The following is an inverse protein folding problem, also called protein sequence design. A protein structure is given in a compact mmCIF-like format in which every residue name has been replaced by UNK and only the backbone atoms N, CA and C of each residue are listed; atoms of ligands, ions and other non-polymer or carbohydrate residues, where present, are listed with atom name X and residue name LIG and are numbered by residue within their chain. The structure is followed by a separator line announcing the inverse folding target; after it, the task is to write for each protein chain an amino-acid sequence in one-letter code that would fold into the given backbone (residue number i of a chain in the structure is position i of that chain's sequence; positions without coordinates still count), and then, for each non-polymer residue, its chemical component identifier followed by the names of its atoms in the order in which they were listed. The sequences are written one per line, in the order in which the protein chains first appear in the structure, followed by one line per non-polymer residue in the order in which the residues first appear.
data_IF_282578643661
#
_entry.id   IF_282578643661
#
_cell.length_a   1.000
_cell.length_b   1.000
_cell.length_c   1.000
_cell.angle_alpha   90.00
_cell.angle_beta   90.00
_cell.angle_gamma   90.00
#
_symmetry.space_group_name_H-M   'P 1'
#
loop_
_entity.id
_entity.type
_entity.pdbx_description
1 polymer ?
#
# COMPACT_ATOMS: atom_id res chain seq x y z
N UNK A 1 16.87 15.83 -24.88
CA UNK A 1 17.86 14.58 -24.55
C UNK A 1 17.35 13.77 -23.31
N UNK A 2 17.07 12.39 -24.03
CA UNK A 2 16.33 11.12 -22.73
C UNK A 2 17.79 10.85 -22.70
N UNK A 3 18.35 10.95 -20.97
CA UNK A 3 19.89 10.41 -20.96
C UNK A 3 18.87 8.59 -20.68
N UNK A 4 20.08 7.93 -21.40
CA UNK A 4 20.07 6.48 -22.08
C UNK A 4 19.50 5.61 -20.79
N UNK A 5 19.67 6.33 -19.21
CA UNK A 5 19.35 5.47 -17.92
C UNK A 5 18.16 6.39 -16.96
N UNK A 6 17.40 6.42 -18.00
CA UNK A 6 16.21 6.52 -16.75
C UNK A 6 15.29 5.61 -16.85
N UNK A 7 14.38 5.23 -16.00
CA UNK A 7 13.96 3.88 -16.14
C UNK A 7 12.35 3.98 -17.05
N UNK A 8 12.09 5.57 -16.73
CA UNK A 8 10.77 5.56 -17.85
C UNK A 8 10.81 5.53 -19.50
N UNK A 9 12.28 5.41 -20.22
CA UNK A 9 12.66 5.33 -21.18
C UNK A 9 12.44 4.14 -21.67
N UNK A 10 12.22 2.83 -20.10
CA UNK A 10 12.44 1.58 -20.77
C UNK A 10 10.67 0.87 -20.96
N UNK A 11 10.06 2.09 -20.19
CA UNK A 11 8.18 1.96 -20.57
C UNK A 11 7.98 2.47 -21.86
N UNK A 12 8.97 3.32 -22.58
CA UNK A 12 8.70 4.08 -23.89
C UNK A 12 9.41 2.94 -24.89
N UNK A 13 10.55 2.11 -24.41
CA UNK A 13 11.21 1.95 -25.99
C UNK A 13 10.81 0.05 -26.54
N UNK A 14 9.53 -0.04 -25.72
CA UNK A 14 8.33 -1.33 -26.17
C UNK A 14 9.59 -2.46 -26.05
N UNK A 15 10.43 -2.50 -25.34
CA UNK A 15 11.23 -3.65 -24.89
C UNK A 15 11.04 -4.52 -23.79
N UNK A 16 9.90 -4.66 -23.36
CA UNK A 16 8.74 -5.82 -22.35
C UNK A 16 9.02 -7.20 -22.91
N UNK A 17 8.98 -7.61 -22.09
CA UNK A 17 9.07 -9.55 -22.43
C UNK A 17 8.74 -10.09 -21.46
N UNK A 18 8.48 -11.25 -21.76
CA UNK A 18 8.97 -12.61 -20.85
C UNK A 18 10.21 -12.13 -20.01
N UNK A 19 11.42 -12.21 -20.16
CA UNK A 19 12.37 -12.28 -19.49
C UNK A 19 12.75 -10.29 -19.52
N UNK A 20 12.10 -9.44 -19.60
CA UNK A 20 12.65 -7.98 -19.06
C UNK A 20 11.25 -7.25 -18.97
N UNK A 21 10.87 -7.27 -17.82
CA UNK A 21 9.94 -6.23 -17.20
C UNK A 21 10.63 -4.97 -16.02
N UNK A 22 10.16 -4.23 -16.54
CA UNK A 22 11.31 -2.96 -15.91
C UNK A 22 10.22 -2.41 -14.58
N UNK A 23 9.01 -2.95 -14.70
CA UNK A 23 8.37 -2.90 -12.79
C UNK A 23 8.68 -4.41 -12.29
N UNK A 24 9.65 -4.80 -12.46
CA UNK A 24 9.77 -6.38 -11.80
C UNK A 24 9.67 -5.93 -10.08
N UNK A 25 8.32 -6.24 -9.73
CA UNK A 25 7.87 -6.19 -8.25
C UNK A 25 7.86 -7.73 -7.59
N UNK A 26 8.09 -9.05 -8.66
CA UNK A 26 7.45 -10.13 -8.22
C UNK A 26 8.57 -10.49 -6.78
N UNK A 27 9.41 -10.55 -6.85
CA UNK A 27 10.51 -11.05 -5.71
C UNK A 27 10.45 -10.24 -4.67
N UNK A 28 10.23 -9.11 -4.50
CA UNK A 28 10.77 -8.07 -3.59
C UNK A 28 9.06 -8.39 -3.13
N UNK A 29 7.58 -8.48 -4.24
CA UNK A 29 6.50 -8.79 -2.98
C UNK A 29 6.49 -10.08 -2.50
N UNK A 30 7.20 -11.06 -2.98
CA UNK A 30 6.91 -12.00 -2.44
C UNK A 30 8.21 -11.88 -0.88
N UNK A 31 9.33 -11.27 -0.75
CA UNK A 31 9.66 -11.11 0.12
C UNK A 31 8.99 -10.97 1.25
N UNK A 32 8.39 -9.35 0.78
CA UNK A 32 7.65 -8.40 1.69
C UNK A 32 6.65 -9.82 2.81
N UNK A 33 6.17 -10.28 2.08
CA UNK A 33 4.68 -11.81 1.98
C UNK A 33 5.91 -12.02 3.32
N UNK A 34 6.81 -13.00 3.02
CA UNK A 34 7.95 -14.17 3.80
C UNK A 34 7.90 -13.37 4.80
N UNK A 35 8.35 -12.09 5.12
CA UNK A 35 9.37 -11.38 6.24
C UNK A 35 7.69 -11.04 7.20
N UNK A 36 7.03 -10.66 6.54
CA UNK A 36 5.12 -10.67 7.30
C UNK A 36 5.00 -12.05 7.76
N UNK A 37 5.15 -13.07 7.43
CA UNK A 37 4.66 -14.30 7.71
C UNK A 37 5.58 -14.97 9.06
N UNK A 38 6.77 -14.73 8.61
CA UNK A 38 8.10 -14.79 9.55
C UNK A 38 7.72 -14.07 10.74
N UNK A 39 7.43 -12.40 10.80
CA UNK A 39 6.34 -12.14 11.67
C UNK A 39 5.63 -12.26 12.43
N UNK A 40 4.44 -12.68 11.94
CA UNK A 40 3.24 -13.83 12.51
C UNK A 40 3.47 -14.94 13.38
N UNK A 41 4.52 -15.59 12.66
CA UNK A 41 5.15 -17.30 13.04
C UNK A 41 5.39 -16.77 14.57
N UNK A 42 6.25 -16.02 14.83
CA UNK A 42 7.50 -15.10 15.52
C UNK A 42 6.25 -14.54 17.12
N UNK A 43 5.49 -14.26 16.56
CA UNK A 43 4.16 -13.27 17.59
C UNK A 43 3.68 -14.43 18.51
N UNK A 44 3.76 -15.39 17.78
CA UNK A 44 2.70 -16.78 18.30
C UNK A 44 3.23 -17.28 19.80
N UNK A 45 2.21 -16.59 20.99
CA UNK A 45 2.44 -16.54 22.44
C UNK A 45 3.14 -15.75 23.17
N UNK A 46 3.32 -14.10 22.23
CA UNK A 46 3.56 -12.92 22.36
C UNK A 46 3.01 -12.83 24.04
N UNK A 47 2.08 -12.89 24.52
CA UNK A 47 1.26 -12.77 25.72
C UNK A 47 2.67 -13.13 26.82
N UNK A 48 2.97 -14.75 26.64
CA UNK A 48 3.18 -15.25 27.24
C UNK A 48 5.00 -15.05 27.52
N UNK A 49 5.75 -14.65 26.03
CA UNK A 49 6.90 -14.27 26.17
C UNK A 49 6.85 -12.41 26.90
N UNK A 50 5.77 -11.51 26.71
CA UNK A 50 5.97 -10.43 27.40
C UNK A 50 5.74 -10.51 28.66
N UNK A 51 5.22 -11.11 29.54
CA UNK A 51 5.08 -12.10 31.09
C UNK A 51 6.28 -11.89 31.56
N UNK A 52 6.88 -12.62 30.93
CA UNK A 52 7.93 -13.11 31.53
C UNK A 52 9.25 -11.56 31.69
N UNK A 53 9.20 -11.03 30.98
CA UNK A 53 9.97 -9.57 30.58
C UNK A 53 9.55 -8.46 31.39
N UNK A 54 8.22 -8.26 31.96
CA UNK A 54 7.40 -7.52 32.19
C UNK A 54 7.03 -7.42 33.36
N UNK A 55 7.19 -6.53 34.57
CA UNK A 55 6.49 -6.66 35.99
C UNK A 55 4.79 -6.71 35.73
N UNK A 56 4.55 -7.76 35.93
CA UNK A 56 2.96 -8.01 36.33
C UNK A 56 2.19 -8.10 37.63
N UNK A 57 3.16 -8.24 38.35
CA UNK A 57 2.33 -7.89 39.75
C UNK A 57 1.92 -6.43 40.50
N UNK A 58 3.09 -5.37 40.06
CA UNK A 58 2.36 -4.08 40.31
C UNK A 58 1.51 -3.64 39.66
N UNK A 59 0.95 -2.73 40.02
CA UNK A 59 -0.20 -1.34 39.23
C UNK A 59 0.13 -1.16 38.28
N UNK A 60 1.44 -0.49 38.49
CA UNK A 60 2.09 0.35 37.09
C UNK A 60 2.66 -0.82 36.14
N UNK A 61 3.14 -1.85 36.93
CA UNK A 61 4.00 -2.62 35.49
C UNK A 61 2.63 -3.57 35.14
N UNK A 62 1.81 -4.29 35.76
CA UNK A 62 0.63 -4.33 34.45
C UNK A 62 -0.29 -3.30 33.57
N UNK A 63 -0.24 -2.09 34.01
CA UNK A 63 -0.74 -1.19 32.91
C UNK A 63 0.34 -1.32 31.77
N UNK A 64 1.41 -1.32 32.03
CA UNK A 64 3.01 -1.14 31.19
C UNK A 64 2.78 -2.80 30.19
N UNK A 65 2.54 -3.42 30.86
CA UNK A 65 1.97 -4.91 30.36
C UNK A 65 1.14 -4.90 29.40
N UNK A 66 -0.15 -4.73 29.67
CA UNK A 66 -1.45 -4.57 29.22
C UNK A 66 -1.05 -3.28 27.46
N UNK A 67 -0.02 -2.34 27.58
CA UNK A 67 0.07 -1.60 26.62
C UNK A 67 0.20 -1.82 25.53
N UNK A 68 1.92 -2.87 26.17
CA UNK A 68 2.71 -4.03 25.13
C UNK A 68 1.67 -4.69 24.85
N UNK A 69 1.16 -5.53 25.16
CA UNK A 69 0.06 -6.70 24.90
C UNK A 69 -0.72 -5.52 23.37
N UNK A 70 -1.17 -4.75 23.65
CA UNK A 70 -2.48 -3.54 22.69
C UNK A 70 -1.15 -3.41 21.27
N UNK A 71 0.19 -3.21 21.66
CA UNK A 71 0.65 -2.72 20.86
C UNK A 71 1.18 -3.85 20.00
N UNK A 72 1.54 -5.33 20.72
CA UNK A 72 1.82 -6.12 19.73
C UNK A 72 0.31 -6.63 18.96
N UNK A 73 -0.65 -6.34 19.81
CA UNK A 73 -2.33 -6.78 19.07
C UNK A 73 -1.95 -5.86 17.84
N UNK A 74 -1.82 -4.82 17.59
CA UNK A 74 -1.51 -3.76 16.64
C UNK A 74 -1.09 -4.28 15.79
N UNK A 75 0.04 -4.53 15.70
CA UNK A 75 1.15 -4.80 15.09
C UNK A 75 0.65 -5.96 14.29
N UNK A 76 0.45 -7.15 15.05
CA UNK A 76 -0.44 -8.35 13.88
C UNK A 76 -1.53 -7.97 13.14
N UNK A 77 -1.98 -7.07 13.42
CA UNK A 77 -3.29 -6.81 12.41
C UNK A 77 -2.90 -5.89 11.46
N UNK A 78 -2.30 -5.19 11.53
CA UNK A 78 -1.43 -4.31 10.57
C UNK A 78 0.03 -5.40 9.69
N UNK A 79 0.25 -6.50 10.20
CA UNK A 79 0.93 -7.16 9.97
C UNK A 79 -0.06 -8.11 8.39
N UNK A 80 -1.54 -8.86 9.20
CA UNK A 80 -2.18 -9.15 8.50
C UNK A 80 -2.59 -8.30 7.24
N UNK A 81 -3.33 -7.10 7.28
CA UNK A 81 -3.21 -5.80 6.45
C UNK A 81 -1.80 -5.75 5.49
N UNK A 82 -1.16 -5.17 5.61
CA UNK A 82 0.52 -5.54 4.35
C UNK A 82 -0.26 -7.08 3.85
N UNK A 83 0.09 -7.77 4.69
CA UNK A 83 0.22 -8.91 3.58
C UNK A 83 -1.28 -9.38 2.73
N UNK A 84 -2.10 -8.88 2.87
CA UNK A 84 -3.48 -8.64 1.95
C UNK A 84 -2.90 -7.29 0.67
N UNK A 85 -2.17 -6.12 1.46
CA UNK A 85 -1.84 -5.15 -0.09
C UNK A 85 -0.75 -5.58 -0.36
N UNK A 86 0.26 -6.53 0.06
CA UNK A 86 1.77 -6.88 -0.71
C UNK A 86 0.67 -8.19 -1.91
N UNK A 87 -0.22 -9.05 -1.66
CA UNK A 87 -0.96 -9.83 -2.26
C UNK A 87 -1.62 -9.08 -3.61
N UNK A 88 -1.99 -7.72 -3.03
CA UNK A 88 -3.08 -6.81 -4.09
C UNK A 88 -1.82 -6.36 -5.56
N UNK A 89 -0.53 -6.04 -4.74
CA UNK A 89 0.45 -5.19 -5.36
C UNK A 89 0.82 -6.06 -6.21
N UNK A 90 0.80 -7.79 -6.40
CA UNK A 90 1.32 -9.02 -6.99
C UNK A 90 0.33 -8.84 -7.96
N UNK A 91 -1.17 -9.33 -7.70
CA UNK A 91 -1.83 -9.61 -8.29
C UNK A 91 -2.37 -8.33 -9.61
N UNK A 92 -2.59 -7.18 -9.34
CA UNK A 92 -2.59 -6.13 -10.16
C UNK A 92 -1.32 -6.44 -11.00
N UNK A 93 -0.53 -6.61 -10.88
CA UNK A 93 0.40 -6.55 -12.19
C UNK A 93 0.58 -8.18 -12.67
N UNK A 94 0.15 -9.50 -12.28
CA UNK A 94 0.45 -10.87 -12.83
C UNK A 94 -0.53 -11.24 -13.27
N UNK A 95 -1.60 -10.63 -12.56
CA UNK A 95 -3.01 -11.44 -12.61
C UNK A 95 -2.93 -12.81 -11.71
N UNK A 96 -2.91 -13.65 -11.86
CA UNK A 96 -3.13 -14.97 -11.30
C UNK A 96 -1.98 -15.28 -10.59
N UNK A 97 -2.04 -14.80 -9.03
CA UNK A 97 -0.54 -15.18 -8.17
C UNK A 97 -0.54 -16.57 -7.06
N UNK A 98 0.15 -16.98 -6.82
CA UNK A 98 0.03 -17.69 -5.22
C UNK A 98 -0.24 -17.16 -4.06
N UNK A 99 -1.11 -17.55 -3.19
CA UNK A 99 -0.92 -17.08 -2.02
C UNK A 99 -0.28 -18.03 -0.89
N UNK A 100 0.94 -17.38 -0.47
CA UNK A 100 1.22 -17.63 0.53
C UNK A 100 0.84 -16.53 1.59
N UNK A 101 0.64 -17.71 2.78
CA UNK A 101 -0.17 -17.46 4.29
C UNK A 101 0.66 -17.70 5.44
N UNK A 102 1.69 -18.69 4.90
CA UNK A 102 3.10 -19.52 5.84
C UNK A 102 4.79 -19.24 5.34
N UNK A 103 5.18 -18.95 6.46
CA UNK A 103 6.51 -18.38 6.06
C UNK A 103 7.34 -19.93 5.44
N UNK A 104 7.83 -19.26 4.06
CA UNK A 104 8.91 -19.82 3.14
C UNK A 104 9.78 -20.61 3.71
N UNK A 105 9.91 -21.95 4.34
CA UNK A 105 11.18 -22.61 4.41
C UNK A 105 12.15 -22.72 3.50
N UNK A 106 11.74 -23.15 2.57
CA UNK A 106 12.37 -23.53 1.10
C UNK A 106 12.03 -22.96 -0.36
N UNK A 107 13.19 -23.47 -1.42
CA UNK A 107 12.15 -23.47 -2.54
C UNK A 107 11.23 -24.10 -2.78
N UNK A 108 10.94 -25.47 -2.55
CA UNK A 108 10.06 -26.14 -2.87
C UNK A 108 8.44 -25.88 -2.23
N UNK A 109 8.72 -25.04 -1.05
CA UNK A 109 7.48 -25.04 -0.37
C UNK A 109 7.33 -23.58 -0.80
N UNK A 110 8.07 -22.65 -1.52
CA UNK A 110 7.39 -21.78 -2.12
C UNK A 110 6.64 -21.84 -3.61
N UNK A 111 6.50 -23.32 -4.11
CA UNK A 111 5.98 -23.46 -5.22
C UNK A 111 4.42 -24.22 -4.85
N UNK A 112 3.54 -23.01 -4.87
CA UNK A 112 2.48 -23.59 -4.67
C UNK A 112 1.83 -22.99 -6.59
N UNK A 113 0.38 -23.66 -6.63
CA UNK A 113 -0.12 -23.30 -7.85
C UNK A 113 -0.43 -21.43 -7.95
N UNK A 114 -1.29 -21.21 -8.98
CA UNK A 114 -1.45 -19.32 -9.13
C UNK A 114 -3.27 -19.64 -9.11
N UNK A 115 -3.41 -18.78 -7.49
CA UNK A 115 -4.53 -18.51 -7.46
C UNK A 115 -5.21 -17.62 -8.64
N UNK A 116 -6.32 -17.69 -9.19
CA UNK A 116 -7.33 -16.41 -9.76
C UNK A 116 -7.15 -15.13 -9.36
N UNK A 117 -7.23 -13.99 -10.02
CA UNK A 117 -7.25 -12.76 -9.64
C UNK A 117 -8.94 -12.52 -8.45
N UNK A 118 -10.18 -13.31 -8.62
CA UNK A 118 -11.33 -13.72 -7.59
C UNK A 118 -10.69 -14.18 -6.50
N UNK A 119 -9.85 -15.47 -5.96
CA UNK A 119 -9.51 -16.30 -5.53
C UNK A 119 -8.90 -15.05 -4.65
N UNK A 120 -7.43 -14.43 -4.99
CA UNK A 120 -6.94 -13.58 -4.68
C UNK A 120 -7.74 -11.98 -4.10
N UNK A 121 -8.75 -11.30 -4.85
CA UNK A 121 -9.43 -10.89 -4.21
C UNK A 121 -10.31 -10.79 -3.16
N UNK A 122 -10.53 -12.40 -3.13
CA UNK A 122 -11.26 -13.00 -1.93
C UNK A 122 -10.58 -12.81 -0.69
N UNK A 123 -9.39 -13.59 -0.90
CA UNK A 123 -8.62 -13.66 -0.07
C UNK A 123 -8.23 -12.01 0.76
N UNK A 124 -8.18 -11.29 0.05
CA UNK A 124 -7.55 -9.91 0.56
C UNK A 124 -8.39 -9.22 1.08
N UNK A 125 -10.00 -9.67 0.81
CA UNK A 125 -11.44 -9.06 1.09
C UNK A 125 -11.73 -9.75 2.51
N UNK A 126 -11.19 -10.81 3.18
CA UNK A 126 -11.31 -11.72 4.31
C UNK A 126 -10.25 -11.44 5.29
N UNK A 127 -9.01 -11.16 4.66
CA UNK A 127 -7.42 -11.23 5.44
C UNK A 127 -8.00 -9.68 5.67
N UNK A 128 -8.11 -8.72 5.13
CA UNK A 128 -8.33 -7.52 5.92
C UNK A 128 -9.65 -7.15 6.95
N UNK A 129 -11.11 -7.49 6.59
CA UNK A 129 -11.87 -8.04 7.59
C UNK A 129 -11.60 -8.68 8.80
N UNK A 130 -11.31 -9.96 8.91
CA UNK A 130 -10.56 -10.29 10.19
C UNK A 130 -9.79 -9.36 10.99
N UNK A 131 -8.98 -8.80 10.46
CA UNK A 131 -8.34 -7.84 11.38
C UNK A 131 -8.70 -6.32 11.63
N UNK A 132 -9.58 -5.81 11.57
CA UNK A 132 -10.60 -4.73 12.07
C UNK A 132 -10.35 -4.40 12.85
N UNK A 133 -10.93 -4.94 13.90
CA UNK A 133 -10.86 -4.78 15.36
C UNK A 133 -9.80 -4.59 16.00
N UNK A 134 -8.39 -5.25 15.39
CA UNK A 134 -6.83 -4.88 16.04
C UNK A 134 -6.42 -3.75 15.13
N UNK A 135 -6.97 -2.92 14.28
CA UNK A 135 -6.84 -1.78 13.53
C UNK A 135 -7.11 -0.64 14.72
N UNK A 136 -6.46 0.35 14.74
CA UNK A 136 -6.97 2.04 14.99
C UNK A 136 -7.60 2.52 13.89
N UNK A 137 -8.60 3.23 14.30
CA UNK A 137 -9.22 4.44 13.29
C UNK A 137 -8.36 5.40 12.74
N UNK A 138 -7.85 5.82 13.24
CA UNK A 138 -6.50 6.79 13.06
C UNK A 138 -5.78 6.73 14.73
N UNK A 139 -4.48 7.13 14.15
CA UNK A 139 -3.30 7.45 15.20
C UNK A 139 -3.17 8.49 15.83
N UNK A 140 -4.25 9.67 15.33
CA UNK A 140 -4.52 10.99 16.38
C UNK A 140 -5.45 10.78 17.27
N UNK A 141 -6.83 9.62 16.65
CA UNK A 141 -7.54 9.23 17.93
C UNK A 141 -7.10 8.65 19.13
N UNK A 142 -6.01 7.72 19.08
CA UNK A 142 -5.21 7.18 20.21
C UNK A 142 -3.75 7.95 20.57
N UNK A 143 -4.23 9.02 20.40
CA UNK A 143 -2.62 10.38 20.65
C UNK A 143 -1.20 9.67 20.10
N UNK A 144 -1.26 9.43 19.41
CA UNK A 144 0.28 8.66 18.82
C UNK A 144 -0.22 9.13 17.54
N UNK A 145 0.45 10.42 17.13
CA UNK A 145 0.00 11.08 15.89
C UNK A 145 1.59 10.91 14.99
N UNK A 146 2.77 10.89 16.12
CA UNK A 146 3.94 10.38 15.40
C UNK A 146 3.89 9.18 14.13
N UNK A 147 2.77 8.30 14.52
CA UNK A 147 2.65 7.18 14.21
C UNK A 147 1.71 6.88 12.84
N UNK A 148 1.48 8.28 12.42
CA UNK A 148 0.99 8.48 11.07
C UNK A 148 1.62 8.00 10.05
N UNK A 149 0.98 7.26 9.34
CA UNK A 149 1.66 6.93 7.90
C UNK A 149 1.21 4.97 8.00
N UNK A 150 1.53 4.99 9.54
CA UNK A 150 1.34 3.13 9.72
C UNK A 150 -0.35 3.02 8.92
N UNK A 151 -0.80 1.18 9.27
CA UNK A 151 -1.60 1.00 8.73
C UNK A 151 -3.34 1.24 10.14
N UNK A 152 -4.26 1.85 9.21
CA UNK A 152 -5.50 2.10 9.98
C UNK A 152 -6.66 1.14 9.24
N UNK A 153 -7.62 1.46 9.84
CA UNK A 153 -9.22 0.47 9.49
C UNK A 153 -9.00 1.38 7.85
N UNK A 154 -9.39 2.45 7.88
CA UNK A 154 -9.30 2.83 6.28
C UNK A 154 -8.64 2.42 5.44
N UNK A 155 -6.88 2.40 5.91
CA UNK A 155 -6.49 1.50 5.04
C UNK A 155 -6.41 0.26 4.75
N UNK A 156 -6.78 -0.46 5.62
CA UNK A 156 -7.62 -2.08 5.64
C UNK A 156 -8.99 -2.04 4.23
N UNK A 157 -9.80 -1.07 4.11
CA UNK A 157 -10.98 -0.71 3.71
C UNK A 157 -10.49 -0.57 2.22
N UNK A 158 -9.59 0.60 2.18
CA UNK A 158 -9.55 0.88 0.51
C UNK A 158 -8.31 -0.26 -0.15
N UNK A 159 -7.24 -0.79 0.61
CA UNK A 159 -6.97 -2.38 -0.09
C UNK A 159 -7.56 -2.76 -0.04
N UNK A 160 -9.08 -3.65 0.12
CA UNK A 160 -10.57 -4.86 -0.01
C UNK A 160 -11.26 -3.88 -1.39
N UNK A 161 -11.46 -2.40 -1.14
CA UNK A 161 -12.18 -2.02 -2.07
C UNK A 161 -11.30 -1.75 -3.39
N UNK A 162 -10.19 -1.64 -3.46
CA UNK A 162 -9.40 -1.89 -4.59
C UNK A 162 -9.25 -3.01 -5.18
N UNK A 163 -8.91 -3.91 -4.23
CA UNK A 163 -8.83 -5.34 -4.80
C UNK A 163 -10.47 -5.79 -5.70
N UNK A 164 -11.27 -5.52 -4.58
CA UNK A 164 -12.86 -5.45 -5.42
C UNK A 164 -13.23 -4.90 -6.56
N UNK A 165 -12.73 -3.73 -6.61
CA UNK A 165 -12.89 -3.47 -8.15
C UNK A 165 -12.06 -3.40 -9.09
N UNK A 166 -10.31 -3.57 -8.95
CA UNK A 166 -9.95 -4.57 -9.90
C UNK A 166 -10.48 -5.76 -10.61
N UNK A 167 -11.01 -6.92 -9.65
CA UNK A 167 -11.86 -8.13 -9.78
C UNK A 167 -13.07 -7.61 -10.48
N UNK A 168 -13.65 -6.45 -10.38
CA UNK A 168 -14.89 -6.04 -11.36
C UNK A 168 -14.83 -5.73 -12.70
N UNK A 169 -13.43 -5.19 -12.77
CA UNK A 169 -13.09 -4.54 -14.00
C UNK A 169 -12.97 -5.83 -15.41
N UNK A 170 -13.44 -5.30 -16.17
CA UNK A 170 -13.61 -6.11 -17.95
C UNK A 170 -12.76 -7.10 -17.85
N UNK A 171 -11.26 -7.01 -17.78
CA UNK A 171 -10.41 -8.04 -17.55
C UNK A 171 -10.36 -9.21 -17.17
N UNK A 172 -11.02 -9.00 -15.77
CA UNK A 172 -11.03 -9.98 -14.72
C UNK A 172 -12.81 -10.22 -14.57
N UNK A 173 -13.79 -9.89 -15.27
CA UNK A 173 -14.96 -9.92 -15.62
C UNK A 173 -15.41 -9.59 -16.58
N UNK A 174 -15.16 -10.46 -17.50
CA UNK A 174 -15.54 -10.41 -18.97
C UNK A 174 -17.03 -11.02 -18.83
N UNK A 175 -17.85 -11.78 -18.40
CA UNK A 175 -19.02 -12.14 -18.03
C UNK A 175 -19.69 -10.39 -17.93
N UNK A 176 -19.26 -9.56 -17.34
CA UNK A 176 -19.75 -8.11 -16.81
C UNK A 176 -21.21 -8.76 -15.65
N UNK A 177 -20.62 -9.65 -14.89
CA UNK A 177 -21.50 -10.07 -13.60
C UNK A 177 -21.60 -8.22 -12.46
N UNK A 178 -22.96 -8.15 -12.19
CA UNK A 178 -23.06 -7.21 -11.88
C UNK A 178 -23.07 -7.13 -10.00
N UNK A 179 -22.81 -8.46 -9.95
CA UNK A 179 -22.40 -8.45 -8.43
C UNK A 179 -21.23 -8.39 -7.96
N UNK A 180 -20.18 -8.36 -8.91
CA UNK A 180 -18.44 -7.75 -8.53
C UNK A 180 -18.57 -6.10 -8.27
N UNK A 181 -19.95 -5.42 -9.12
CA UNK A 181 -19.63 -4.39 -9.20
C UNK A 181 -20.05 -3.93 -7.74
N UNK A 182 -21.33 -4.65 -7.62
CA UNK A 182 -22.18 -4.26 -6.27
C UNK A 182 -20.87 -4.22 -4.80
N UNK A 183 -20.00 -5.24 -5.00
CA UNK A 183 -19.23 -5.89 -3.86
C UNK A 183 -18.12 -4.54 -3.90
N UNK A 184 -17.69 -4.13 -4.87
CA UNK A 184 -16.85 -3.05 -5.06
C UNK A 184 -17.27 -1.80 -4.32
N UNK A 185 -18.51 -1.34 -4.86
CA UNK A 185 -19.59 0.08 -4.63
C UNK A 185 -19.61 -0.10 -3.04
N UNK A 186 -20.11 -1.47 -2.68
CA UNK A 186 -19.88 -1.39 -1.31
C UNK A 186 -19.06 -1.28 -0.16
N UNK A 187 -17.93 -1.80 -0.56
CA UNK A 187 -16.51 -1.86 -0.16
C UNK A 187 -16.07 0.09 -0.27
N UNK A 188 -16.46 0.60 -1.01
CA UNK A 188 -15.88 1.73 -1.26
C UNK A 188 -17.35 2.70 0.31
N UNK A 189 -18.61 2.49 -0.35
CA UNK A 189 -19.19 3.24 0.94
C UNK A 189 -18.69 2.91 2.00
N UNK A 190 -18.35 1.78 2.77
CA UNK A 190 -17.69 1.43 4.11
C UNK A 190 -16.50 2.86 4.31
N UNK A 191 -16.04 3.09 3.47
CA UNK A 191 -14.88 4.23 3.63
C UNK A 191 -15.91 5.49 4.04
N UNK A 192 -16.65 6.13 2.81
CA UNK A 192 -17.38 7.15 2.69
C UNK A 192 -18.43 7.48 3.82
N UNK A 193 -18.77 6.52 4.55
CA UNK A 193 -20.14 6.39 5.54
C UNK A 193 -18.96 6.49 6.98
N UNK A 194 -17.64 6.06 7.08
CA UNK A 194 -16.73 6.86 8.23
C UNK A 194 -16.81 8.46 8.08
N UNK A 195 -16.94 9.33 7.30
CA UNK A 195 -17.00 10.96 7.47
C UNK A 195 -15.49 11.48 7.73
N UNK A 196 -14.89 10.26 7.52
CA UNK A 196 -13.63 11.17 7.98
C UNK A 196 -13.03 11.63 6.68
N UNK A 197 -13.18 11.23 5.55
CA UNK A 197 -12.19 12.25 4.46
C UNK A 197 -13.16 12.78 3.71
N UNK A 198 -12.45 13.66 2.73
CA UNK A 198 -13.47 14.98 2.06
C UNK A 198 -12.11 15.30 1.41
N UNK A 199 -12.84 15.09 -0.38
CA UNK A 199 -12.16 15.58 -1.40
C UNK A 199 -11.22 17.22 -0.84
N UNK A 200 -10.50 17.41 -1.76
CA UNK A 200 -9.58 19.04 -1.18
C UNK A 200 -10.88 19.97 -2.26
N UNK A 201 -10.83 21.29 -1.97
CA UNK A 201 -11.02 22.12 -3.09
C UNK A 201 -10.89 22.38 -3.91
N UNK A 202 -9.53 22.41 -4.03
CA UNK A 202 -9.02 22.68 -5.05
C UNK A 202 -7.85 21.68 -5.68
N UNK A 203 -7.83 20.94 -6.77
CA UNK A 203 -7.35 19.80 -7.46
C UNK A 203 -5.68 20.46 -7.15
N UNK A 204 -5.35 21.77 -8.13
CA UNK A 204 -4.50 21.80 -7.96
C UNK A 204 -3.76 21.98 -7.06
N UNK A 205 -3.95 23.21 -6.23
CA UNK A 205 -3.79 23.25 -4.96
C UNK A 205 -3.75 22.38 -3.89
N UNK A 206 -3.87 20.77 -4.00
CA UNK A 206 -3.60 19.72 -3.18
C UNK A 206 -2.15 19.28 -3.49
N UNK A 207 -1.14 19.82 -4.32
CA UNK A 207 0.18 19.24 -4.85
C UNK A 207 1.03 20.59 -4.76
N UNK A 208 0.06 21.57 -4.62
CA UNK A 208 1.19 23.08 -3.90
C UNK A 208 1.11 23.30 -2.78
N UNK A 209 2.43 23.82 -2.23
CA UNK A 209 2.43 24.20 -1.09
C UNK A 209 2.62 22.88 0.00
N UNK A 210 2.59 22.92 1.21
CA UNK A 210 3.04 22.05 2.33
C UNK A 210 2.00 21.49 2.70
N UNK A 211 2.04 20.32 3.58
CA UNK A 211 1.01 19.39 3.78
C UNK A 211 -0.01 20.33 4.51
N UNK A 212 -1.48 20.14 4.90
CA UNK A 212 -2.34 21.34 5.76
C UNK A 212 -2.90 19.94 6.38
N UNK A 213 -3.61 20.20 7.50
CA UNK A 213 -5.01 19.45 7.99
C UNK A 213 -6.38 19.38 7.15
N UNK A 214 -6.34 20.12 6.27
CA UNK A 214 -7.78 20.39 4.94
C UNK A 214 -7.05 19.30 4.40
N UNK A 215 -5.86 19.34 3.33
CA UNK A 215 -5.51 18.22 2.44
C UNK A 215 -5.06 17.05 2.87
N UNK A 216 -4.60 17.29 4.60
CA UNK A 216 -4.67 15.42 5.24
C UNK A 216 -5.93 14.74 5.31
N UNK A 217 -7.29 15.43 5.01
CA UNK A 217 -8.58 14.89 4.80
C UNK A 217 -8.80 13.79 3.74
N UNK A 218 -8.02 14.31 2.57
CA UNK A 218 -7.88 13.72 1.32
C UNK A 218 -7.42 12.50 0.84
N UNK A 219 -6.44 12.01 2.37
CA UNK A 219 -5.33 11.16 1.72
C UNK A 219 -5.23 10.16 2.74
N UNK A 220 -5.61 8.70 2.48
CA UNK A 220 -6.00 7.74 3.56
C UNK A 220 -4.96 6.90 4.01
N UNK A 221 -4.33 7.27 2.89
CA UNK A 221 -2.63 6.14 3.12
C UNK A 221 -1.37 7.12 2.64
N UNK A 222 -0.45 7.29 3.63
CA UNK A 222 0.83 7.86 2.83
C UNK A 222 2.16 7.55 3.48
N UNK A 223 3.18 7.23 2.81
CA UNK A 223 4.65 7.02 2.74
C UNK A 223 4.85 8.32 3.06
N UNK A 224 5.59 8.38 4.69
CA UNK A 224 6.36 9.48 5.11
C UNK A 224 7.99 9.55 4.85
N UNK A 225 8.08 10.83 3.75
CA UNK A 225 9.68 10.54 4.21
C UNK A 225 10.07 11.30 4.65
N UNK A 226 11.43 11.64 5.45
CA UNK A 226 12.25 12.65 5.71
C UNK A 226 12.30 13.80 5.13
N UNK A 227 12.60 14.72 5.28
CA UNK A 227 12.45 16.00 4.54
C UNK A 227 14.32 15.97 3.60
N UNK A 228 13.68 16.42 2.33
CA UNK A 228 15.12 16.39 1.60
C UNK A 228 14.22 17.03 0.34
N UNK A 229 15.11 17.63 -0.45
CA UNK A 229 14.94 18.53 -1.99
C UNK A 229 15.26 17.19 -2.89
N UNK A 230 15.15 16.39 -2.99
CA UNK A 230 15.17 15.17 -3.95
C UNK A 230 13.90 15.52 -5.06
N UNK A 231 13.17 15.52 -4.91
CA UNK A 231 12.35 15.85 -5.76
C UNK A 231 12.42 16.86 -6.54
N UNK A 232 12.99 18.16 -5.93
CA UNK A 232 13.27 19.56 -6.44
C UNK A 232 14.33 18.98 -6.90
N UNK A 233 15.56 18.65 -7.05
CA UNK A 233 16.75 18.17 -7.87
C UNK A 233 16.42 17.49 -8.78
N UNK A 234 15.37 16.90 -8.86
CA UNK A 234 14.50 15.49 -10.38
C UNK A 234 14.25 16.52 -11.08
N UNK A 235 13.61 17.50 -10.63
CA UNK A 235 12.74 18.66 -11.50
C UNK A 235 13.39 20.08 -12.14
N UNK A 236 14.36 20.42 -11.16
CA UNK A 236 15.29 21.52 -11.98
C UNK A 236 15.94 20.68 -13.00
N UNK A 237 15.82 22.20 -14.36
CA UNK A 237 16.97 21.30 -15.13
C UNK A 237 18.63 21.53 -15.04
N UNK A 238 18.91 20.61 -15.84
CA UNK A 238 20.43 20.43 -15.75
C UNK A 238 20.83 22.29 -16.16
N UNK A 239 22.07 22.40 -15.46
CA UNK A 239 22.35 23.66 -15.19
C UNK A 239 22.27 24.48 -14.16
N UNK A 240 20.98 24.38 -13.79
CA UNK A 240 20.55 24.66 -11.90
C UNK A 240 21.96 24.02 -11.25
N UNK A 241 21.82 24.85 -10.35
CA UNK A 241 22.97 24.31 -8.98
C UNK A 241 21.63 23.64 -8.41
N UNK A 242 22.71 22.09 -8.06
CA UNK A 242 21.96 20.79 -7.84
C UNK A 242 20.36 20.37 -8.23
N UNK A 243 20.30 21.10 -9.38
CA UNK A 243 19.35 19.97 -10.65
C UNK A 243 19.72 19.06 -11.47
N UNK A 244 19.03 18.06 -11.39
CA UNK A 244 19.39 16.91 -11.84
C UNK A 244 17.81 16.38 -12.59
N UNK A 245 17.57 17.14 -13.50
CA UNK A 245 16.11 16.69 -14.44
C UNK A 245 16.89 15.30 -15.20
N UNK A 246 16.29 14.33 -15.32
CA UNK A 246 16.56 12.87 -16.37
C UNK A 246 15.13 12.60 -16.79
N UNK A 247 14.22 13.14 -16.58
CA UNK A 247 12.73 12.96 -17.09
C UNK A 247 12.56 14.29 -18.02
N UNK A 248 12.25 14.43 -18.97
CA UNK A 248 11.60 15.49 -20.18
C UNK A 248 10.55 14.88 -20.96
N UNK A 249 9.56 15.54 -20.74
CA UNK A 249 8.16 15.41 -21.41
C UNK A 249 8.79 14.60 -23.55
N UNK A 250 7.87 13.80 -23.38
CA UNK A 250 7.97 13.58 -25.22
C UNK A 250 7.78 14.81 -26.09
N UNK A 251 7.65 14.99 -27.65
CA UNK A 251 7.89 15.95 -27.93
C UNK A 251 6.19 15.96 -28.48
N UNK A 252 5.83 14.54 -28.41
CA UNK A 252 4.28 14.85 -28.67
C UNK A 252 3.59 15.07 -27.75
N UNK A 253 4.01 14.93 -26.55
CA UNK A 253 3.28 15.19 -25.40
C UNK A 253 3.31 17.09 -25.32
N UNK A 254 4.46 17.69 -25.80
CA UNK A 254 4.66 18.97 -25.80
C UNK A 254 3.67 19.46 -26.39
N UNK A 255 3.26 18.99 -28.25
CA UNK A 255 2.75 19.49 -28.92
C UNK A 255 1.32 19.51 -28.33
N UNK A 256 0.89 18.05 -27.64
CA UNK A 256 -0.62 17.78 -27.39
C UNK A 256 -1.09 18.74 -26.27
N UNK A 257 0.09 19.66 -25.55
CA UNK A 257 -0.48 20.36 -24.52
C UNK A 257 -0.67 22.33 -25.16
N UNK A 258 -0.50 22.09 -26.53
CA UNK A 258 -0.68 23.46 -27.42
C UNK A 258 0.16 24.52 -26.90
N UNK A 259 1.23 24.84 -27.07
CA UNK A 259 2.29 25.88 -27.20
C UNK A 259 1.46 26.31 -28.37
N UNK A 260 1.13 28.08 -27.81
CA UNK A 260 0.74 29.11 -28.25
C UNK A 260 2.34 29.89 -28.12
N UNK A 261 2.74 29.56 -29.81
CA UNK A 261 3.84 30.52 -29.96
C UNK A 261 3.55 32.14 -29.31
N UNK A 262 4.29 32.30 -28.62
CA UNK A 262 4.30 33.99 -28.03
C UNK A 262 4.95 34.77 -29.50
#
# INVERSE_FOLDING_TARGET
YVTSSSSSQRFNEGSWGPYYNPDNYYAAGYQGINDINAFLEYSVGYKDKLAVKRDTLTLDGKRKYEEDVLQVERFIAEAHALRAYYHFELAKRYGAIPIITEKTKDAAAARKPRQSFDEVAQFIAEETAGVMGGLVSSWTDVSMPTQSGRVTQNVARAIKARALLYAASPLHNPANDPAKWIAAALAYAEIINTNKFSLYKDYRSLFLDGVSAEKEKEIIWAVRFSAGNSMERKNYPIGTAGGNTGVCPTHDLFLAHGHKTV
#
